data_IF_777624848431
#
_entry.id   IF_777624848431
#
_cell.length_a   1.000
_cell.length_b   1.000
_cell.length_c   1.000
_cell.angle_alpha   90.00
_cell.angle_beta   90.00
_cell.angle_gamma   90.00
#
_symmetry.space_group_name_H-M   'P 1'
#
loop_
_entity.id
_entity.type
_entity.pdbx_description
1 polymer ?
#
# COMPACT_ATOMS: atom_id res chain seq x y z
N UNK A 1 9.70 10.97 2.54
CA UNK A 1 10.63 10.57 2.07
C UNK A 1 11.74 9.89 3.05
N UNK A 2 11.26 8.69 3.70
CA UNK A 2 12.22 8.29 5.43
C UNK A 2 12.14 6.65 4.61
N UNK A 3 13.18 5.90 5.37
CA UNK A 3 13.83 4.75 5.10
C UNK A 3 12.28 3.58 5.12
N UNK A 4 11.09 4.18 6.50
CA UNK A 4 10.18 3.35 5.94
C UNK A 4 9.12 3.22 4.75
N UNK A 5 9.49 4.47 3.85
CA UNK A 5 8.87 3.87 2.87
C UNK A 5 9.38 2.77 2.02
N UNK A 6 10.89 2.64 2.28
CA UNK A 6 11.64 1.75 1.36
C UNK A 6 11.18 -0.06 1.93
N UNK A 7 11.02 0.31 3.08
CA UNK A 7 10.20 -1.26 4.20
C UNK A 7 9.09 -1.03 3.32
N UNK A 8 7.93 -0.36 3.51
CA UNK A 8 6.87 -0.62 2.88
C UNK A 8 6.83 -1.33 1.07
N UNK A 9 7.61 -0.97 0.59
CA UNK A 9 7.83 -1.21 -0.45
C UNK A 9 8.35 -2.66 -0.69
N UNK A 10 9.45 -2.97 0.13
CA UNK A 10 9.75 -4.60 0.50
C UNK A 10 8.80 -5.17 0.76
N UNK A 11 7.76 -5.63 1.55
CA UNK A 11 6.90 -5.75 2.05
C UNK A 11 5.44 -6.04 0.91
N UNK A 12 5.32 -5.46 -0.38
CA UNK A 12 4.38 -5.42 -0.82
C UNK A 12 4.91 -6.49 -2.01
N UNK A 13 6.50 -6.28 -2.23
CA UNK A 13 7.27 -7.22 -3.24
C UNK A 13 7.15 -8.62 -2.71
N UNK A 14 7.19 -8.95 -1.08
CA UNK A 14 7.32 -9.89 -0.52
C UNK A 14 6.06 -10.93 -0.37
N UNK A 15 4.87 -9.83 -0.33
CA UNK A 15 3.69 -10.38 -0.33
C UNK A 15 2.85 -10.99 -1.60
N UNK A 16 3.68 -9.98 -2.65
CA UNK A 16 3.43 -10.32 -4.37
C UNK A 16 4.28 -11.70 -4.49
N UNK A 17 4.94 -11.68 -3.90
CA UNK A 17 5.92 -13.49 -4.50
C UNK A 17 5.15 -14.14 -3.73
N UNK A 18 4.77 -14.63 -2.43
CA UNK A 18 3.68 -15.11 -1.94
C UNK A 18 2.47 -15.29 -2.74
N UNK A 19 2.13 -14.50 -3.21
CA UNK A 19 0.60 -14.73 -3.90
C UNK A 19 0.71 -15.02 -5.14
N UNK A 20 1.69 -15.13 -5.62
CA UNK A 20 1.95 -15.25 -7.23
C UNK A 20 1.53 -13.99 -8.13
N UNK A 21 1.24 -13.24 -7.80
CA UNK A 21 -0.03 -11.65 -8.41
C UNK A 21 0.07 -10.70 -7.15
N UNK A 22 0.41 -9.72 -8.24
CA UNK A 22 -0.01 -8.22 -8.01
C UNK A 22 -0.45 -7.76 -6.68
N UNK A 23 -0.35 -7.63 -5.35
CA UNK A 23 -0.60 -7.48 -4.32
C UNK A 23 -1.94 -6.12 -4.05
N UNK A 24 -1.47 -4.84 -5.18
CA UNK A 24 -2.01 -3.49 -5.35
C UNK A 24 -2.10 -3.93 -6.92
N UNK A 25 -3.16 -4.55 -7.59
CA UNK A 25 -3.27 -4.37 -9.36
C UNK A 25 -3.86 -2.83 -9.58
N UNK A 26 -3.82 -1.62 -8.91
CA UNK A 26 -4.20 -0.58 -9.25
C UNK A 26 -4.01 0.39 -11.01
N UNK A 27 -4.99 0.65 -11.48
CA UNK A 27 -5.37 0.90 -12.44
C UNK A 27 -4.90 2.58 -12.64
N UNK A 28 -4.87 3.03 -11.97
CA UNK A 28 -4.63 4.63 -11.62
C UNK A 28 -4.91 4.88 -9.86
N UNK A 29 -3.85 6.04 -9.52
CA UNK A 29 -3.14 6.25 -7.89
C UNK A 29 -5.02 5.63 -6.93
N UNK A 30 -5.13 6.38 -7.56
CA UNK A 30 -6.75 6.41 -6.64
C UNK A 30 -7.22 5.50 -6.03
N UNK A 31 -7.17 4.33 -7.25
CA UNK A 31 -7.79 3.29 -7.41
C UNK A 31 -6.31 2.19 -6.47
N UNK A 32 -5.33 2.63 -6.82
CA UNK A 32 -4.50 1.89 -5.93
C UNK A 32 -4.48 2.48 -4.43
N UNK A 33 -4.99 3.38 -3.90
CA UNK A 33 -4.97 3.70 -2.27
C UNK A 33 -6.36 3.48 -1.93
N UNK A 34 -7.20 3.56 -2.40
CA UNK A 34 -8.51 2.39 -2.18
C UNK A 34 -7.85 1.08 -1.99
N UNK A 35 -7.38 0.38 -2.50
CA UNK A 35 -7.25 -1.18 -2.31
C UNK A 35 -6.43 -1.20 -1.32
N UNK A 36 -5.47 -0.15 -0.61
CA UNK A 36 -4.47 -0.34 -0.20
C UNK A 36 -5.39 -0.25 1.34
N UNK A 37 -6.15 1.26 1.54
CA UNK A 37 -7.19 1.37 2.26
C UNK A 37 -8.07 0.36 2.82
N UNK A 38 -8.66 -0.19 1.76
CA UNK A 38 -9.26 -1.59 2.05
C UNK A 38 -8.80 -2.43 2.59
N UNK A 39 -7.33 -3.14 2.38
CA UNK A 39 -6.28 -3.95 3.12
C UNK A 39 -6.49 -3.89 4.43
N UNK A 40 -5.79 -2.25 4.71
CA UNK A 40 -5.24 -2.04 5.91
C UNK A 40 -6.22 -1.10 6.89
N UNK A 41 -7.26 -0.91 6.28
CA UNK A 41 -8.18 -0.04 6.87
C UNK A 41 -7.84 1.20 6.70
N UNK A 42 -8.91 2.12 6.72
CA UNK A 42 -9.08 4.31 6.66
C UNK A 42 -8.27 4.57 7.73
N UNK A 43 -6.98 5.44 7.19
CA UNK A 43 -6.20 5.86 7.64
C UNK A 43 -6.91 7.04 8.32
N UNK A 44 -6.76 7.07 9.83
CA UNK A 44 -6.96 8.16 10.72
C UNK A 44 -7.09 9.35 10.36
N UNK A 45 -7.75 10.10 10.50
CA UNK A 45 -7.76 11.69 10.22
C UNK A 45 -5.89 12.36 10.87
N UNK A 46 -5.50 11.89 11.40
CA UNK A 46 -4.21 12.27 11.92
C UNK A 46 -3.08 11.95 11.20
N UNK A 47 -3.45 10.80 10.29
CA UNK A 47 -2.52 10.32 9.27
C UNK A 47 -2.45 10.82 8.03
N UNK A 48 -3.69 11.53 7.84
CA UNK A 48 -3.92 12.00 6.77
C UNK A 48 -3.40 14.08 6.64
N UNK A 49 -3.85 14.54 7.79
CA UNK A 49 -3.67 15.75 8.28
C UNK A 49 -1.70 16.45 8.41
N UNK A 50 -1.24 15.47 8.16
CA UNK A 50 0.44 15.73 8.07
C UNK A 50 0.79 16.11 6.38
#
# INVERSE_FOLDING_TARGET
YTPAIDIWSIGCIFAEMLSGKPLFPGKNVVHQLDLMTDLLGTPSAESIAR
#
